data_IF_811693344854
#
_entry.id   IF_811693344854
#
_cell.length_a   1.000
_cell.length_b   1.000
_cell.length_c   1.000
_cell.angle_alpha   90.00
_cell.angle_beta   90.00
_cell.angle_gamma   90.00
#
_symmetry.space_group_name_H-M   'P 1'
#
loop_
_entity.id
_entity.type
_entity.pdbx_description
1 polymer ?
#
# COMPACT_ATOMS: atom_id res chain seq x y z
N UNK A 1 7.72 -14.88 5.09
CA UNK A 1 6.38 -15.35 5.55
C UNK A 1 5.63 -16.09 5.20
N UNK A 2 5.38 -16.66 5.97
CA UNK A 2 3.96 -18.42 5.94
C UNK A 2 2.52 -17.63 5.91
N UNK A 3 1.74 -18.60 4.77
CA UNK A 3 0.88 -18.16 4.27
C UNK A 3 -0.59 -17.45 5.64
N UNK A 4 -0.39 -18.14 6.64
CA UNK A 4 -1.04 -18.53 7.97
C UNK A 4 -0.56 -16.87 8.64
N UNK A 5 0.55 -16.56 8.77
CA UNK A 5 1.28 -15.08 9.14
C UNK A 5 0.67 -14.25 8.44
N UNK A 6 0.81 -14.15 6.91
CA UNK A 6 0.16 -13.31 6.10
C UNK A 6 -1.22 -12.83 6.22
N UNK A 7 -1.82 -14.17 6.46
CA UNK A 7 -3.51 -14.17 6.76
C UNK A 7 -3.85 -13.02 8.24
N UNK A 8 -3.06 -13.87 9.28
CA UNK A 8 -3.22 -13.13 10.22
C UNK A 8 -2.92 -11.47 10.47
N UNK A 9 -2.03 -11.23 9.49
CA UNK A 9 -1.46 -9.68 9.43
C UNK A 9 -2.55 -8.98 8.62
N UNK A 10 -2.81 -8.82 7.61
CA UNK A 10 -3.66 -8.74 6.64
C UNK A 10 -5.09 -8.11 7.59
N UNK A 11 -5.44 -9.32 8.48
CA UNK A 11 -6.50 -9.20 9.00
C UNK A 11 -6.38 -7.58 9.95
N UNK A 12 -5.43 -8.01 10.60
CA UNK A 12 -4.95 -6.91 11.73
C UNK A 12 -4.81 -5.54 11.08
N UNK A 13 -4.25 -5.43 9.90
CA UNK A 13 -4.32 -4.39 9.03
C UNK A 13 -5.45 -3.49 8.28
N UNK A 14 -6.43 -4.77 8.40
CA UNK A 14 -7.70 -4.51 7.74
C UNK A 14 -8.22 -3.63 8.80
N UNK A 15 -8.24 -4.09 10.62
CA UNK A 15 -8.94 -3.34 11.31
C UNK A 15 -8.41 -1.91 11.66
N UNK A 16 -7.47 -1.50 10.99
CA UNK A 16 -6.96 0.41 11.72
C UNK A 16 -7.75 0.94 10.54
N UNK A 17 -7.79 2.19 11.17
CA UNK A 17 -8.25 3.35 10.28
C UNK A 17 -7.67 4.36 9.66
N UNK A 18 -6.38 3.79 9.27
CA UNK A 18 -5.93 4.88 8.77
C UNK A 18 -4.38 4.63 7.95
N UNK A 19 -4.27 5.00 6.93
CA UNK A 19 -2.61 4.49 5.94
C UNK A 19 -1.70 4.37 6.84
N UNK A 20 -1.31 5.87 7.73
CA UNK A 20 -0.37 6.24 8.83
C UNK A 20 -0.68 4.82 9.61
N UNK A 21 -1.43 4.51 10.48
CA UNK A 21 -2.02 3.46 11.51
C UNK A 21 -1.53 2.11 10.60
N UNK A 22 -1.86 1.60 9.32
CA UNK A 22 -1.20 1.07 8.88
C UNK A 22 0.59 0.43 8.76
N UNK A 23 0.73 1.45 8.21
CA UNK A 23 2.19 1.98 7.84
C UNK A 23 2.91 1.63 9.44
N UNK A 24 2.96 1.99 10.33
CA UNK A 24 3.52 2.13 11.44
C UNK A 24 3.33 0.75 11.74
N UNK A 25 1.99 0.00 11.60
CA UNK A 25 1.67 -1.69 12.44
C UNK A 25 2.69 -2.56 11.35
N UNK A 26 3.03 -2.05 9.65
CA UNK A 26 3.76 -2.63 8.69
C UNK A 26 5.68 -2.75 9.29
N UNK A 27 5.80 -1.22 9.70
CA UNK A 27 7.28 -0.55 9.95
C UNK A 27 7.68 -1.53 11.64
N UNK A 28 6.90 -2.40 12.14
CA UNK A 28 7.09 -3.08 13.55
C UNK A 28 6.63 -4.82 13.30
N UNK A 29 6.72 -5.27 11.97
CA UNK A 29 6.78 -6.56 11.56
C UNK A 29 7.82 -6.69 11.58
N UNK A 30 7.58 -8.38 12.34
CA UNK A 30 9.25 -9.17 12.32
C UNK A 30 9.82 -9.71 10.82
N UNK A 31 8.94 -9.74 10.13
CA UNK A 31 9.47 -9.20 8.44
C UNK A 31 10.47 -8.32 7.68
N UNK A 32 11.99 -8.23 7.53
CA UNK A 32 12.69 -6.97 7.60
C UNK A 32 12.04 -6.30 6.40
N UNK A 33 11.38 -7.35 5.13
CA UNK A 33 11.49 -6.09 3.83
C UNK A 33 9.91 -5.76 4.14
N UNK A 34 9.13 -6.10 5.11
CA UNK A 34 8.05 -5.62 5.27
C UNK A 34 8.72 -4.17 6.02
N UNK A 35 8.78 -4.39 7.29
CA UNK A 35 9.35 -3.19 7.81
C UNK A 35 10.28 -2.54 7.45
N UNK A 36 10.92 -2.87 6.56
CA UNK A 36 12.17 -1.47 5.74
C UNK A 36 11.44 -1.03 4.96
N UNK A 37 10.59 -1.78 4.18
CA UNK A 37 9.91 -1.45 2.99
C UNK A 37 8.48 -0.02 3.68
N UNK A 38 7.79 -0.26 5.00
CA UNK A 38 6.95 0.37 5.51
C UNK A 38 7.43 1.68 5.33
N UNK A 39 9.14 1.47 6.36
CA UNK A 39 9.25 2.38 7.08
C UNK A 39 9.87 3.55 6.00
N UNK A 40 10.53 2.92 5.19
CA UNK A 40 10.52 4.16 3.38
C UNK A 40 9.33 4.93 3.55
N UNK A 41 8.37 4.06 3.24
CA UNK A 41 7.08 4.74 2.67
C UNK A 41 6.27 5.90 3.54
N UNK A 42 7.01 6.14 4.91
CA UNK A 42 6.31 7.14 5.78
C UNK A 42 6.75 7.90 5.39
N UNK A 43 5.64 8.83 5.24
CA UNK A 43 6.03 10.51 5.07
C UNK A 43 6.42 11.01 3.43
N UNK A 44 6.36 9.71 2.34
CA UNK A 44 6.51 10.10 1.33
C UNK A 44 4.82 9.42 0.74
N UNK A 45 3.65 10.51 1.07
CA UNK A 45 2.47 10.13 0.47
C UNK A 45 2.47 12.06 0.40
N UNK A 46 1.40 12.00 -1.03
CA UNK A 46 1.17 13.19 -1.15
C UNK A 46 -0.31 13.05 -1.58
N UNK A 47 -1.20 14.04 -1.45
CA UNK A 47 -2.66 14.10 -1.62
C UNK A 47 -2.92 15.47 -2.70
N UNK A 48 -3.99 14.93 -4.05
CA UNK A 48 -4.16 15.65 -4.91
C UNK A 48 -5.14 16.24 -5.29
N UNK A 49 -5.99 16.96 -5.49
CA UNK A 49 -7.38 16.95 -5.84
C UNK A 49 -7.53 17.03 -7.52
N UNK A 50 -8.24 16.06 -8.11
CA UNK A 50 -7.94 15.59 -9.86
C UNK A 50 -9.58 14.98 -9.85
N UNK A 51 -10.41 15.77 -11.01
CA UNK A 51 -11.69 15.78 -11.10
C UNK A 51 -12.75 15.58 -9.71
N UNK A 52 -12.43 16.43 -8.63
CA UNK A 52 -13.03 16.63 -7.54
C UNK A 52 -12.66 15.72 -6.80
N UNK A 53 -11.96 14.37 -7.02
CA UNK A 53 -11.73 13.47 -6.34
C UNK A 53 -10.59 13.65 -5.92
N UNK A 54 -10.12 13.55 -4.23
CA UNK A 54 -8.49 13.32 -3.36
C UNK A 54 -7.91 11.95 -3.71
N UNK A 55 -7.10 12.12 -4.26
CA UNK A 55 -6.30 11.24 -5.12
C UNK A 55 -4.90 11.12 -3.83
N UNK A 56 -4.21 10.28 -3.31
CA UNK A 56 -3.29 9.66 -2.65
C UNK A 56 -2.10 8.87 -3.46
N UNK A 57 -1.15 9.86 -3.23
CA UNK A 57 0.00 8.82 -4.45
C UNK A 57 1.05 9.00 -3.27
N UNK A 58 1.97 7.84 -3.71
CA UNK A 58 3.82 7.46 -3.30
C UNK A 58 4.64 8.33 -4.19
N UNK A 59 4.99 9.09 -3.18
CA UNK A 59 6.20 9.75 -4.22
C UNK A 59 7.58 9.06 -3.76
N UNK A 60 8.45 8.81 -4.17
CA UNK A 60 9.77 8.43 -4.10
C UNK A 60 10.56 8.63 -5.61
N UNK A 61 12.04 8.37 -5.52
CA UNK A 61 13.26 8.92 -6.18
C UNK A 61 13.66 7.92 -6.85
N UNK A 62 13.68 7.77 -7.97
CA UNK A 62 14.29 6.55 -8.22
C UNK A 62 15.87 6.91 -9.52
N UNK A 63 16.75 6.54 -9.39
CA UNK A 63 18.06 6.36 -10.46
C UNK A 63 17.55 6.39 -11.96
N UNK A 64 17.63 7.21 -12.72
CA UNK A 64 17.32 6.50 -14.64
C UNK A 64 18.95 6.25 -14.90
N UNK A 65 18.71 5.31 -16.54
CA UNK A 65 19.87 5.00 -16.89
C UNK A 65 21.05 5.54 -17.15
N UNK A 66 20.73 7.39 -16.82
CA UNK A 66 21.98 8.18 -16.92
C UNK A 66 22.58 8.76 -15.50
N UNK A 67 22.21 7.91 -14.43
CA UNK A 67 22.71 8.25 -13.33
C UNK A 67 22.08 9.39 -12.71
N UNK A 68 20.55 9.84 -13.09
CA UNK A 68 20.30 10.92 -12.52
C UNK A 68 18.85 10.55 -11.69
N UNK A 69 18.85 11.21 -10.31
CA UNK A 69 17.62 11.01 -9.42
C UNK A 69 16.21 11.39 -10.25
N UNK A 70 15.24 11.02 -10.14
CA UNK A 70 14.18 11.39 -10.96
C UNK A 70 13.02 11.14 -10.48
N UNK A 71 12.25 12.02 -9.46
CA UNK A 71 11.26 11.99 -8.80
C UNK A 71 9.85 11.27 -9.58
N UNK A 72 9.21 10.30 -9.11
CA UNK A 72 8.32 9.58 -9.81
C UNK A 72 6.37 9.98 -8.35
N UNK A 73 5.44 9.87 -9.07
CA UNK A 73 4.60 9.65 -7.90
C UNK A 73 3.37 8.71 -8.51
N UNK A 74 3.24 7.81 -8.06
CA UNK A 74 2.38 6.62 -8.60
C UNK A 74 1.13 6.59 -7.74
N UNK A 75 0.02 6.50 -8.05
CA UNK A 75 -1.31 6.08 -7.94
C UNK A 75 -1.88 5.19 -6.96
N UNK A 76 -2.10 5.55 -5.54
CA UNK A 76 -2.24 4.57 -4.81
C UNK A 76 -3.58 4.45 -4.74
N UNK A 77 -4.61 5.56 -4.43
CA UNK A 77 -6.06 5.05 -4.12
C UNK A 77 -6.65 6.51 -3.86
N UNK A 78 -7.84 6.46 -3.76
CA UNK A 78 -8.73 8.23 -3.43
C UNK A 78 -8.60 8.11 -2.13
N UNK A 79 -8.94 9.04 -1.42
CA UNK A 79 -8.77 9.60 -0.18
C UNK A 79 -10.40 9.00 0.52
N UNK A 80 -11.10 8.38 -0.22
CA UNK A 80 -12.64 8.02 0.08
C UNK A 80 -12.66 6.86 -0.13
N UNK A 81 -11.43 5.88 -0.57
CA UNK A 81 -11.38 4.63 -1.20
C UNK A 81 -11.20 3.39 0.21
N UNK A 82 -11.76 2.15 0.31
CA UNK A 82 -11.53 1.42 1.43
C UNK A 82 -9.91 1.20 1.63
N UNK A 83 -9.67 1.20 3.01
CA UNK A 83 -8.18 0.70 3.50
C UNK A 83 -7.43 -0.28 2.88
N UNK A 84 -8.48 -1.36 2.53
CA UNK A 84 -7.85 -2.75 1.70
C UNK A 84 -7.41 -2.58 0.66
N UNK A 85 -7.41 -1.17 0.12
CA UNK A 85 -6.52 -0.86 -1.57
C UNK A 85 -5.25 -0.69 -1.36
N UNK A 86 -4.80 0.27 -0.21
CA UNK A 86 -3.80 0.58 0.19
C UNK A 86 -2.93 -0.84 0.78
N UNK A 87 -3.89 -1.76 1.50
CA UNK A 87 -3.09 -2.76 2.06
C UNK A 87 -3.02 -3.90 0.63
N UNK A 88 -3.65 -4.02 -0.19
CA UNK A 88 -3.28 -4.62 -1.14
C UNK A 88 -2.53 -4.23 -2.13
N UNK A 89 -2.28 -2.95 -2.21
CA UNK A 89 -1.55 -2.14 -3.21
C UNK A 89 -0.04 -2.46 -2.27
N UNK A 90 0.09 -2.20 -1.15
CA UNK A 90 1.37 -2.05 -0.82
C UNK A 90 2.19 -3.60 -0.88
N UNK A 91 1.06 -4.60 -0.52
CA UNK A 91 1.65 -6.09 -0.97
C UNK A 91 1.78 -6.50 -2.53
N UNK A 92 1.33 -5.68 -3.30
CA UNK A 92 1.56 -6.24 -4.59
C UNK A 92 2.57 -5.32 -5.14
N UNK A 93 3.38 -3.91 -4.59
CA UNK A 93 4.22 -3.37 -5.27
C UNK A 93 5.48 -4.16 -4.19
N UNK A 94 5.46 -4.44 -3.26
CA UNK A 94 6.66 -5.26 -2.31
C UNK A 94 6.97 -6.31 -2.72
N UNK A 95 6.03 -7.14 -2.94
CA UNK A 95 6.12 -8.64 -2.85
C UNK A 95 5.21 -9.60 -4.16
N UNK A 96 4.38 -8.67 -5.50
CA UNK A 96 3.89 -8.84 -5.83
C UNK A 96 2.58 -10.09 -6.29
N UNK A 97 2.02 -9.89 -4.45
CA UNK A 97 1.05 -10.65 -4.46
C UNK A 97 -0.09 -9.72 -4.85
N UNK A 98 -1.19 -10.63 -5.12
CA UNK A 98 -2.04 -10.05 -6.16
C UNK A 98 -3.27 -9.20 -5.04
N UNK A 99 -3.79 -8.40 -5.60
CA UNK A 99 -4.74 -7.69 -4.82
C UNK A 99 -5.88 -8.67 -4.35
N UNK A 100 -6.50 -10.22 -4.98
CA UNK A 100 -7.29 -10.94 -4.69
C UNK A 100 -7.25 -11.67 -3.88
N UNK A 101 -5.82 -11.94 -3.41
CA UNK A 101 -5.17 -12.63 -2.37
C UNK A 101 -5.05 -12.25 -1.07
N UNK A 102 -4.68 -10.88 -1.20
CA UNK A 102 -4.98 -10.00 -0.06
C UNK A 102 -6.44 -9.75 0.13
N UNK A 103 -7.17 -9.59 -0.38
CA UNK A 103 -8.20 -9.35 -0.17
C UNK A 103 -9.37 -10.43 0.87
N UNK A 104 -8.59 -11.84 0.24
CA UNK A 104 -8.97 -13.10 0.49
C UNK A 104 -8.88 -13.51 1.84
N UNK A 105 -7.44 -13.16 1.97
CA UNK A 105 -6.51 -13.45 3.94
C UNK A 105 -7.30 -12.01 4.37
N UNK A 106 -7.61 -10.98 4.00
CA UNK A 106 -8.63 -10.59 5.17
C UNK A 106 -9.90 -11.06 5.35
N UNK A 107 -10.18 -12.09 4.60
CA UNK A 107 -12.07 -12.63 4.73
C UNK A 107 -13.02 -11.51 4.01
N UNK A 108 -12.16 -11.00 3.00
CA UNK A 108 -13.01 -10.03 2.36
C UNK A 108 -13.39 -10.37 0.80
N UNK A 109 -14.42 -9.65 0.36
CA UNK A 109 -14.66 -10.31 -1.49
C UNK A 109 -13.68 -8.74 -1.71
N UNK A 110 -12.98 -9.32 -3.16
CA UNK A 110 -12.57 -7.96 -3.93
C UNK A 110 -13.58 -7.97 -4.87
N UNK A 111 -13.82 -6.85 -5.17
CA UNK A 111 -14.18 -5.95 -5.90
C UNK A 111 -13.55 -5.32 -6.46
N UNK A 112 -12.95 -5.15 -8.42
CA UNK A 112 -12.02 -4.58 -9.09
C UNK A 112 -12.74 -3.16 -8.98
N UNK A 113 -11.78 -2.32 -8.83
CA UNK A 113 -11.97 -0.72 -8.90
C UNK A 113 -13.05 -0.55 -10.32
N UNK A 114 -13.82 -0.26 -11.05
CA UNK A 114 -14.24 0.18 -12.01
C UNK A 114 -13.45 1.03 -12.03
N UNK A 115 -12.48 0.99 -13.71
CA UNK A 115 -11.52 1.79 -14.70
C UNK A 115 -12.70 2.77 -15.23
N UNK A 116 -12.64 4.26 -14.64
CA UNK A 116 -13.41 5.23 -14.76
C UNK A 116 -12.47 5.82 -15.61
#
# INVERSE_FOLDING_TARGET
MQQEEFEILVKELAALDSVSAILNALKDNDEPEIAETAAAMIGHFSLAEIDGQQRIYHVFTQENDQGEEEEFAEWVMNANDELMRFIAWFFYTTFEINDKETYQAAGRSYTPAKRS
#
